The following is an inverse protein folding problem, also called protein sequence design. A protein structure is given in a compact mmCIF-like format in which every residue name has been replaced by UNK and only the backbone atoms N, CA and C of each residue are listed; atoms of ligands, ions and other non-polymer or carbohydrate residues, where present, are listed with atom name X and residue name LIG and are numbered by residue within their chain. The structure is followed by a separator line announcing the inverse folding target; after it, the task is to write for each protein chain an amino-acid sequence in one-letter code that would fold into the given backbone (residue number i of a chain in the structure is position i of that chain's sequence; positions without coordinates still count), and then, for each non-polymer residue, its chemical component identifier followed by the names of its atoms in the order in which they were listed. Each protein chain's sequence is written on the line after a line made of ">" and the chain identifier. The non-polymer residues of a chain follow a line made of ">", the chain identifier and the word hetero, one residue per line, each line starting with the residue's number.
data_IF_452375371193
#
_entry.id   IF_452375371193
#
_cell.length_a   1.000
_cell.length_b   1.000
_cell.length_c   1.000
_cell.angle_alpha   90.00
_cell.angle_beta   90.00
_cell.angle_gamma   90.00
#
_symmetry.space_group_name_H-M   'P 1'
#
loop_
_entity.id
_entity.type
_entity.pdbx_description
1 polymer ?
#
# COMPACT_ATOMS: atom_id res chain seq x y z
N UNK A 1 -49.91 21.08 -34.85
CA UNK A 1 -49.26 21.97 -35.42
C UNK A 1 -47.75 22.19 -35.92
N UNK A 2 -47.57 22.22 -36.92
CA UNK A 2 -46.68 22.11 -37.72
C UNK A 2 -45.30 22.65 -37.04
N UNK A 3 -44.31 23.24 -37.51
CA UNK A 3 -43.14 22.45 -38.28
C UNK A 3 -41.50 22.29 -37.98
N UNK A 4 -40.78 21.59 -38.31
CA UNK A 4 -39.64 22.44 -39.50
C UNK A 4 -38.52 23.19 -38.49
N UNK A 5 -36.88 22.66 -38.43
CA UNK A 5 -35.85 22.53 -39.51
C UNK A 5 -35.10 22.24 -39.02
N UNK A 6 -33.68 21.13 -39.77
CA UNK A 6 -32.70 21.06 -39.70
C UNK A 6 -31.65 22.51 -39.65
N UNK A 7 -30.30 22.43 -39.29
CA UNK A 7 -29.24 22.89 -40.27
C UNK A 7 -28.21 22.58 -38.87
N UNK A 8 -27.22 21.57 -38.91
CA UNK A 8 -25.51 22.34 -39.45
C UNK A 8 -24.85 23.33 -38.82
N UNK A 9 -24.37 22.76 -37.81
CA UNK A 9 -23.71 23.91 -36.85
C UNK A 9 -21.71 23.44 -37.33
N UNK A 10 -21.44 24.52 -38.41
CA UNK A 10 -20.13 24.57 -38.52
C UNK A 10 -19.13 24.61 -37.97
N UNK A 11 -17.42 24.27 -38.30
CA UNK A 11 -16.52 24.21 -38.16
C UNK A 11 -16.27 24.75 -37.18
N UNK A 12 -15.12 24.33 -36.08
CA UNK A 12 -14.27 24.72 -35.27
C UNK A 12 -13.24 23.99 -35.66
N UNK A 13 -11.97 25.12 -37.00
CA UNK A 13 -11.05 25.13 -37.13
C UNK A 13 -9.69 24.50 -36.75
N UNK A 14 -9.75 23.48 -36.90
CA UNK A 14 -8.45 22.58 -36.43
C UNK A 14 -7.18 23.38 -37.39
N UNK A 15 -6.23 24.60 -36.57
CA UNK A 15 -5.26 24.78 -36.70
C UNK A 15 -4.13 23.77 -36.61
N UNK A 16 -3.38 23.02 -37.67
CA UNK A 16 -2.51 22.38 -38.01
C UNK A 16 -0.82 23.06 -38.26
N UNK A 17 -0.15 22.59 -37.42
CA UNK A 17 1.32 23.38 -37.75
C UNK A 17 2.40 22.07 -36.85
N UNK A 18 2.83 21.02 -37.99
CA UNK A 18 4.61 20.52 -37.42
C UNK A 18 5.77 21.31 -37.52
N UNK A 19 6.28 20.43 -36.48
CA UNK A 19 8.09 20.49 -36.80
C UNK A 19 8.86 21.74 -37.03
N UNK A 20 9.46 21.44 -35.84
CA UNK A 20 11.05 21.79 -36.19
C UNK A 20 11.13 22.04 -34.43
N UNK A 21 13.01 21.39 -34.03
CA UNK A 21 13.30 21.18 -32.02
C UNK A 21 13.85 22.74 -32.18
N UNK A 22 14.09 23.23 -31.12
CA UNK A 22 14.53 24.09 -30.53
C UNK A 22 15.47 23.78 -29.72
N UNK A 23 16.48 23.97 -30.11
CA UNK A 23 18.18 23.84 -29.21
C UNK A 23 18.28 25.34 -29.18
N UNK A 24 17.89 25.65 -28.06
CA UNK A 24 18.76 27.17 -27.68
C UNK A 24 18.59 26.82 -26.34
N UNK A 25 19.86 27.26 -25.74
CA UNK A 25 20.22 27.48 -24.60
C UNK A 25 20.01 28.59 -23.79
N UNK A 26 19.50 28.06 -22.30
CA UNK A 26 18.90 28.50 -21.57
C UNK A 26 20.59 29.53 -20.82
N UNK A 27 20.45 30.49 -20.40
CA UNK A 27 22.03 30.48 -19.63
C UNK A 27 21.49 31.10 -18.28
N UNK A 28 22.47 29.91 -17.50
CA UNK A 28 22.63 30.32 -16.02
C UNK A 28 22.92 31.25 -15.38
N UNK A 29 21.96 31.82 -15.10
CA UNK A 29 22.17 33.01 -14.14
C UNK A 29 22.85 32.35 -12.77
N UNK A 30 24.31 33.12 -12.83
CA UNK A 30 25.10 32.56 -11.53
C UNK A 30 24.69 33.90 -10.96
N UNK A 31 23.57 33.69 -9.76
CA UNK A 31 24.13 34.56 -8.64
C UNK A 31 25.32 34.71 -7.74
N UNK A 32 25.82 35.75 -7.79
CA UNK A 32 27.23 35.52 -6.88
C UNK A 32 26.95 35.40 -5.42
N UNK A 33 27.19 34.65 -5.20
CA UNK A 33 27.11 34.13 -3.74
C UNK A 33 28.38 34.64 -2.86
N UNK A 34 27.95 35.75 -2.36
CA UNK A 34 28.80 37.49 -1.82
C UNK A 34 29.28 36.16 -1.01
N UNK A 35 30.51 36.00 -0.80
CA UNK A 35 31.79 35.48 -0.27
C UNK A 35 32.06 36.14 1.01
N UNK A 36 31.20 37.10 1.45
CA UNK A 36 31.79 37.95 2.45
C UNK A 36 31.13 37.69 4.02
N UNK A 37 30.60 36.62 4.74
CA UNK A 37 30.08 35.86 5.58
C UNK A 37 30.72 34.91 5.84
N UNK A 38 32.06 34.35 6.09
CA UNK A 38 32.90 33.46 6.84
C UNK A 38 34.02 33.71 7.57
N UNK A 39 33.96 35.21 8.22
CA UNK A 39 35.11 35.60 8.85
C UNK A 39 35.08 34.70 10.74
N UNK A 40 35.23 33.69 10.53
CA UNK A 40 35.65 33.40 12.23
C UNK A 40 35.72 31.43 12.05
N UNK A 41 35.50 30.93 11.14
CA UNK A 41 35.86 29.46 11.20
C UNK A 41 37.37 28.83 10.95
N UNK A 42 37.59 28.79 11.84
CA UNK A 42 39.21 27.78 12.21
C UNK A 42 39.28 27.31 10.71
N UNK A 43 40.77 27.75 9.72
CA UNK A 43 40.91 27.00 8.74
C UNK A 43 41.57 25.56 9.30
N UNK A 44 40.14 24.67 8.43
CA UNK A 44 40.73 23.54 8.19
C UNK A 44 41.16 22.77 7.82
N UNK A 45 42.91 23.51 7.84
CA UNK A 45 43.96 23.38 6.73
C UNK A 45 44.62 21.94 6.93
N UNK A 46 44.15 21.20 6.01
CA UNK A 46 44.88 19.94 5.85
C UNK A 46 43.87 18.41 5.52
N UNK A 47 42.67 18.84 5.61
CA UNK A 47 41.53 18.21 5.30
C UNK A 47 42.00 17.93 3.66
N UNK A 48 41.93 16.21 3.43
CA UNK A 48 42.13 16.28 1.66
C UNK A 48 40.48 16.61 0.85
N UNK A 49 40.97 16.47 0.23
CA UNK A 49 39.56 17.06 -1.11
C UNK A 49 39.17 15.71 -1.36
N UNK A 50 37.91 15.37 -1.23
CA UNK A 50 37.04 13.83 -0.88
C UNK A 50 36.95 13.83 -2.34
N UNK A 51 37.32 12.48 -2.61
CA UNK A 51 36.51 12.75 -4.89
C UNK A 51 35.37 12.63 -4.79
N UNK A 52 34.44 12.45 -6.13
CA UNK A 52 33.23 11.78 -6.02
C UNK A 52 33.08 10.24 -5.82
N UNK A 53 31.53 9.87 -5.18
CA UNK A 53 32.62 8.73 -4.48
C UNK A 53 32.41 7.04 -5.87
N UNK A 54 32.04 8.07 -7.18
CA UNK A 54 31.94 6.80 -7.93
C UNK A 54 33.60 7.30 -9.19
N UNK A 55 34.65 8.26 -8.68
CA UNK A 55 35.67 8.08 -9.14
C UNK A 55 36.99 7.85 -8.11
N UNK A 56 37.05 7.13 -6.54
CA UNK A 56 37.87 6.51 -6.22
C UNK A 56 37.53 4.88 -6.56
N UNK A 57 38.86 4.47 -6.63
CA UNK A 57 39.41 3.04 -6.96
C UNK A 57 39.18 2.56 -5.31
N UNK A 58 38.91 0.99 -6.15
CA UNK A 58 38.34 0.30 -4.58
C UNK A 58 39.66 0.08 -3.44
N UNK A 59 40.40 0.18 -3.91
CA UNK A 59 41.85 0.18 -3.45
C UNK A 59 42.36 0.82 -2.57
N UNK A 60 42.00 2.16 -3.04
CA UNK A 60 41.92 3.72 -2.36
C UNK A 60 41.29 3.86 -1.35
N UNK A 61 39.99 3.20 -1.48
CA UNK A 61 38.81 3.49 -0.54
C UNK A 61 38.67 2.38 0.87
N UNK A 62 39.34 1.27 0.27
CA UNK A 62 39.83 0.64 1.56
C UNK A 62 41.31 1.22 2.42
N UNK A 63 41.86 1.73 1.88
CA UNK A 63 42.83 2.61 3.08
C UNK A 63 42.46 3.90 3.52
N UNK A 64 41.54 4.58 2.90
CA UNK A 64 40.62 5.48 3.39
C UNK A 64 40.03 4.84 4.23
N UNK A 65 38.97 4.47 4.40
CA UNK A 65 38.47 3.37 5.37
C UNK A 65 39.27 3.21 6.65
N UNK A 66 40.31 2.15 6.51
CA UNK A 66 40.82 2.16 7.31
C UNK A 66 41.46 3.00 8.71
N UNK A 67 41.74 4.40 7.78
CA UNK A 67 42.09 5.59 8.46
C UNK A 67 41.48 6.05 9.04
N UNK A 68 39.84 6.28 8.37
CA UNK A 68 38.20 6.79 8.72
C UNK A 68 38.31 6.13 10.18
N UNK A 69 38.04 4.65 10.43
CA UNK A 69 37.82 4.49 11.06
C UNK A 69 38.32 3.96 12.51
N UNK A 70 39.90 4.33 12.44
CA UNK A 70 40.48 4.93 13.98
C UNK A 70 40.72 6.24 14.35
N UNK A 71 40.25 6.57 13.32
CA UNK A 71 39.66 8.63 13.91
C UNK A 71 38.37 8.23 14.54
N UNK A 72 37.22 7.70 13.96
CA UNK A 72 36.10 7.52 14.32
C UNK A 72 36.44 7.07 16.27
N UNK A 73 37.22 5.72 16.29
CA UNK A 73 37.30 5.55 17.61
C UNK A 73 37.89 6.47 18.69
N UNK A 74 38.44 7.64 18.27
CA UNK A 74 39.20 8.64 18.80
C UNK A 74 38.36 10.35 18.99
N UNK A 75 37.38 9.58 18.29
CA UNK A 75 36.22 10.70 18.54
C UNK A 75 34.87 10.92 19.19
N UNK A 76 34.38 11.98 19.83
CA UNK A 76 32.94 11.80 20.62
C UNK A 76 31.97 11.83 19.87
N UNK A 77 31.12 11.43 20.39
CA UNK A 77 29.65 10.41 19.46
C UNK A 77 29.01 12.12 20.13
N UNK A 78 28.17 12.61 19.23
CA UNK A 78 27.38 13.86 18.93
C UNK A 78 28.35 15.05 18.46
N UNK A 79 29.76 15.05 18.39
CA UNK A 79 30.18 16.29 18.03
C UNK A 79 30.38 16.29 15.97
N UNK A 80 30.30 17.44 15.44
CA UNK A 80 30.29 17.66 14.09
C UNK A 80 31.62 16.82 13.63
N UNK A 81 32.80 16.88 13.74
CA UNK A 81 33.55 15.73 13.59
C UNK A 81 33.59 14.41 13.46
N UNK A 82 32.79 14.11 14.57
CA UNK A 82 32.26 12.18 14.36
C UNK A 82 31.49 12.40 13.37
N UNK A 83 30.17 13.27 13.26
CA UNK A 83 29.38 12.95 12.28
C UNK A 83 29.82 13.13 10.57
N UNK A 84 31.22 14.17 10.73
CA UNK A 84 31.42 13.89 9.39
C UNK A 84 32.23 12.73 9.03
N UNK A 85 32.99 12.55 9.86
CA UNK A 85 33.99 10.94 9.95
C UNK A 85 32.85 9.54 9.44
N UNK A 86 32.05 9.84 9.94
CA UNK A 86 30.64 8.58 10.30
C UNK A 86 29.85 8.46 8.67
N UNK A 87 29.78 9.78 7.93
CA UNK A 87 29.28 10.26 6.98
C UNK A 87 29.67 9.95 5.92
N UNK A 88 31.10 10.25 5.89
CA UNK A 88 32.02 9.89 5.04
C UNK A 88 32.41 8.22 4.58
N UNK A 89 32.36 7.89 6.12
CA UNK A 89 32.93 6.02 5.68
C UNK A 89 31.46 5.69 5.26
N UNK A 90 29.62 6.03 5.30
CA UNK A 90 28.86 5.54 4.75
C UNK A 90 29.21 6.05 3.47
N UNK A 91 29.48 7.38 2.63
CA UNK A 91 29.56 7.45 1.26
C UNK A 91 30.67 6.65 0.53
N UNK A 92 31.91 6.34 1.22
CA UNK A 92 32.72 5.66 0.75
C UNK A 92 32.22 3.95 0.28
N UNK A 93 31.02 3.82 0.85
CA UNK A 93 31.05 2.20 0.96
C UNK A 93 29.29 2.03 0.62
N UNK A 94 28.88 2.83 -0.15
CA UNK A 94 27.81 2.76 -0.64
C UNK A 94 28.05 1.82 -1.63
N UNK A 95 28.54 1.81 -2.16
CA UNK A 95 28.79 0.71 -3.43
C UNK A 95 28.61 -0.81 -3.16
N UNK A 96 29.11 -0.82 -1.75
CA UNK A 96 29.11 -2.14 -1.43
C UNK A 96 27.38 -2.92 -0.59
N UNK A 97 26.69 -1.66 -0.37
CA UNK A 97 25.55 -1.30 -0.49
C UNK A 97 24.54 -1.28 -1.58
N UNK A 98 24.45 -1.06 -2.99
CA UNK A 98 24.39 -0.84 -4.34
C UNK A 98 24.29 -2.55 -4.50
N UNK A 99 25.92 -2.80 -4.40
CA UNK A 99 26.33 -4.81 -4.84
C UNK A 99 25.46 -5.56 -4.00
N UNK A 100 25.08 -5.42 -2.61
CA UNK A 100 24.32 -6.28 -2.13
C UNK A 100 22.81 -6.83 -2.64
N UNK A 101 22.21 -4.76 -2.72
CA UNK A 101 20.93 -4.74 -3.22
C UNK A 101 20.52 -5.10 -4.84
N UNK A 102 21.46 -5.45 -5.51
CA UNK A 102 21.86 -6.08 -6.86
C UNK A 102 20.57 -7.43 -7.14
N UNK A 103 21.20 -8.20 -6.14
CA UNK A 103 20.61 -9.94 -5.79
C UNK A 103 19.25 -9.81 -5.31
N UNK A 104 18.55 -8.59 -4.97
CA UNK A 104 17.18 -8.33 -5.15
C UNK A 104 16.93 -7.91 -6.28
N UNK A 105 17.14 -7.66 -7.48
CA UNK A 105 16.43 -7.07 -8.52
C UNK A 105 15.19 -7.97 -8.75
N UNK A 106 14.67 -8.78 -8.66
CA UNK A 106 13.86 -9.68 -8.99
C UNK A 106 12.15 -9.33 -8.04
N UNK A 107 12.69 -8.79 -6.96
CA UNK A 107 11.41 -8.64 -6.19
C UNK A 107 10.76 -7.14 -6.65
N UNK A 108 9.16 -7.04 -6.46
CA UNK A 108 8.49 -6.10 -6.69
C UNK A 108 8.75 -4.56 -6.04
N UNK A 109 9.74 -4.47 -4.97
CA UNK A 109 9.77 -3.58 -4.39
C UNK A 109 10.95 -2.28 -5.09
N UNK A 110 10.63 -1.10 -5.16
CA UNK A 110 11.44 -0.14 -5.95
C UNK A 110 13.03 -0.34 -5.56
N UNK A 111 13.97 -0.32 -6.49
CA UNK A 111 15.26 -0.34 -6.35
C UNK A 111 15.76 0.46 -5.23
N UNK A 112 15.30 1.77 -5.01
CA UNK A 112 15.95 2.64 -4.15
C UNK A 112 15.24 2.47 -2.74
N UNK A 113 14.53 1.79 -2.76
CA UNK A 113 14.09 1.70 -0.89
C UNK A 113 15.07 0.40 -0.86
N UNK A 114 15.31 -0.62 -1.67
CA UNK A 114 16.20 -1.38 -1.33
C UNK A 114 18.01 -0.68 -1.00
N UNK A 115 18.03 -0.15 -1.89
CA UNK A 115 19.16 0.74 -1.52
C UNK A 115 19.02 1.32 -0.24
N UNK A 116 18.12 1.99 0.06
CA UNK A 116 17.55 2.94 1.44
C UNK A 116 18.00 1.87 2.71
N UNK A 117 17.10 1.04 3.03
CA UNK A 117 17.72 -0.13 3.52
C UNK A 117 18.27 -0.66 4.20
N UNK A 118 19.36 -0.98 3.03
CA UNK A 118 20.30 -1.61 3.06
C UNK A 118 21.64 -0.51 3.64
N UNK A 119 21.75 0.72 3.08
CA UNK A 119 22.10 1.94 4.09
C UNK A 119 21.65 2.17 5.19
N UNK A 120 21.10 1.46 5.85
CA UNK A 120 20.35 1.56 7.13
C UNK A 120 21.40 0.86 8.00
N UNK A 121 21.57 -0.65 6.98
CA UNK A 121 21.83 -2.08 7.51
C UNK A 121 23.80 -1.16 7.60
N UNK A 122 24.07 -1.03 6.64
CA UNK A 122 25.72 -0.14 6.14
C UNK A 122 25.95 0.62 7.45
N UNK A 123 25.11 1.40 7.94
CA UNK A 123 25.52 2.41 9.04
C UNK A 123 25.60 2.00 9.95
N UNK A 124 24.29 0.97 10.81
CA UNK A 124 24.50 0.27 11.70
C UNK A 124 26.04 -0.85 11.52
N UNK A 125 26.12 -1.26 10.38
CA UNK A 125 27.44 -1.93 10.59
C UNK A 125 28.88 -1.01 11.04
N UNK A 126 28.89 0.02 10.58
CA UNK A 126 29.79 1.04 10.65
C UNK A 126 29.85 1.55 12.48
N UNK A 127 28.57 2.00 13.23
CA UNK A 127 28.39 2.28 14.19
C UNK A 127 28.88 0.86 15.08
N UNK A 128 29.08 -0.11 14.85
CA UNK A 128 29.70 -1.85 15.47
C UNK A 128 30.75 -1.79 15.39
N UNK A 129 31.56 -1.77 13.79
CA UNK A 129 32.79 -2.50 13.51
C UNK A 129 33.95 -1.79 14.45
N UNK A 130 34.76 -2.73 14.97
CA UNK A 130 36.24 -2.65 15.37
C UNK A 130 37.23 -2.69 14.72
N UNK A 131 37.98 -2.16 14.43
CA UNK A 131 39.28 -2.61 13.68
C UNK A 131 40.15 -3.23 14.34
N UNK A 132 40.60 -3.56 15.21
CA UNK A 132 41.40 -4.29 16.37
C UNK A 132 40.63 -5.83 16.33
N UNK A 133 39.75 -6.21 15.32
CA UNK A 133 39.37 -7.68 15.12
C UNK A 133 40.00 -8.36 14.04
N UNK A 134 40.75 -6.89 13.37
CA UNK A 134 41.55 -7.75 12.08
C UNK A 134 41.14 -8.20 11.15
N UNK A 135 39.45 -8.28 11.16
CA UNK A 135 38.56 -8.29 10.02
C UNK A 135 37.68 -7.34 9.03
N UNK A 136 38.22 -7.59 7.87
CA UNK A 136 37.82 -6.38 6.45
C UNK A 136 36.45 -6.06 7.03
N UNK A 137 36.38 -4.71 6.78
CA UNK A 137 35.17 -4.27 6.66
C UNK A 137 33.73 -4.75 6.13
N UNK A 138 34.00 -4.72 4.87
CA UNK A 138 33.24 -5.57 4.03
C UNK A 138 32.59 -6.80 4.45
N UNK A 139 32.92 -7.72 5.28
CA UNK A 139 33.41 -9.27 5.02
C UNK A 139 32.04 -9.00 6.18
N UNK A 140 32.32 -7.74 7.76
CA UNK A 140 31.33 -7.83 8.68
C UNK A 140 29.94 -7.27 8.28
N UNK A 141 30.55 -5.94 7.39
CA UNK A 141 29.09 -5.32 6.90
C UNK A 141 28.03 -6.09 6.17
N UNK A 142 28.71 -7.00 5.01
CA UNK A 142 27.94 -7.47 4.36
C UNK A 142 26.71 -7.73 4.87
N UNK A 143 26.94 -9.24 5.73
CA UNK A 143 25.47 -9.90 6.52
C UNK A 143 24.27 -9.15 7.41
N UNK A 144 25.14 -7.68 7.64
CA UNK A 144 23.99 -6.49 8.55
C UNK A 144 23.25 -6.23 7.52
N UNK A 145 24.06 -5.54 6.26
CA UNK A 145 23.23 -5.05 5.31
C UNK A 145 22.01 -6.26 4.64
N UNK A 146 22.20 -7.33 4.37
CA UNK A 146 21.52 -8.10 3.49
C UNK A 146 20.79 -8.55 4.36
N UNK A 147 20.76 -8.41 6.37
CA UNK A 147 20.02 -8.97 7.24
C UNK A 147 18.40 -8.22 6.92
N UNK A 148 19.25 -6.52 6.81
CA UNK A 148 18.13 -5.33 7.17
C UNK A 148 17.26 -5.80 6.24
N UNK A 149 17.98 -5.77 4.74
CA UNK A 149 17.62 -5.59 2.99
C UNK A 149 16.01 -6.73 3.25
N UNK A 150 16.87 -8.20 3.92
CA UNK A 150 15.51 -9.34 4.17
C UNK A 150 14.37 -8.71 5.31
N UNK A 151 14.90 -8.55 6.13
CA UNK A 151 13.58 -8.05 7.10
C UNK A 151 13.27 -6.62 6.73
N UNK A 152 13.38 -6.02 5.94
CA UNK A 152 12.35 -4.93 4.87
C UNK A 152 11.22 -5.54 4.69
N UNK A 153 11.69 -6.78 3.53
CA UNK A 153 10.75 -7.78 2.84
C UNK A 153 10.15 -8.35 3.84
N UNK A 154 9.94 -8.58 4.75
CA UNK A 154 9.48 -9.63 5.48
C UNK A 154 8.38 -8.89 6.00
N UNK A 155 8.65 -7.41 6.20
CA UNK A 155 7.72 -6.38 7.14
C UNK A 155 6.81 -5.71 6.44
N UNK A 156 7.11 -5.81 4.91
CA UNK A 156 6.66 -4.70 4.03
C UNK A 156 5.98 -5.43 2.97
N UNK A 157 6.58 -6.90 1.97
CA UNK A 157 5.61 -7.11 1.05
C UNK A 157 4.85 -7.86 1.09
N UNK A 158 4.04 -7.88 2.46
CA UNK A 158 2.57 -8.22 2.34
C UNK A 158 1.71 -7.09 2.39
N UNK A 159 0.61 -8.04 1.53
CA UNK A 159 -0.62 -6.81 1.00
C UNK A 159 -1.56 -6.87 2.39
N UNK A 160 -1.56 -8.29 3.26
CA UNK A 160 -2.13 -7.73 4.21
C UNK A 160 -1.26 -8.01 5.88
N UNK A 161 -1.46 -8.01 6.66
CA UNK A 161 -0.49 -7.51 7.66
C UNK A 161 -0.98 -9.03 8.38
N UNK A 162 0.14 -10.28 8.23
CA UNK A 162 -0.99 -11.69 8.79
C UNK A 162 0.48 -11.75 10.24
N UNK A 163 0.17 -12.83 11.06
CA UNK A 163 0.77 -13.04 11.96
C UNK A 163 2.51 -13.61 11.87
N UNK A 164 3.22 -13.43 12.59
CA UNK A 164 4.88 -13.84 12.46
C UNK A 164 4.50 -15.26 12.56
N UNK A 165 4.12 -16.04 12.66
CA UNK A 165 4.10 -18.03 12.44
C UNK A 165 3.64 -18.00 11.23
N UNK A 166 2.67 -17.62 10.48
CA UNK A 166 2.41 -17.65 9.40
C UNK A 166 3.20 -17.06 8.11
N UNK A 167 3.99 -16.06 8.56
CA UNK A 167 4.88 -15.61 7.17
C UNK A 167 6.14 -16.65 7.59
N UNK A 168 6.69 -17.51 8.44
CA UNK A 168 7.82 -18.63 8.34
C UNK A 168 7.13 -19.39 7.76
N UNK A 169 6.12 -20.00 8.34
CA UNK A 169 4.86 -20.96 7.81
C UNK A 169 5.17 -21.11 6.72
N UNK A 170 5.23 -20.09 5.38
CA UNK A 170 4.94 -20.07 4.21
C UNK A 170 6.59 -20.35 3.54
N UNK A 171 7.32 -19.85 4.25
CA UNK A 171 8.85 -20.09 3.61
C UNK A 171 9.58 -21.18 3.60
N UNK A 172 8.77 -22.03 4.54
CA UNK A 172 8.85 -23.64 5.00
C UNK A 172 8.04 -24.41 4.45
N UNK A 173 6.73 -24.10 4.27
CA UNK A 173 5.73 -24.36 2.85
C UNK A 173 6.37 -24.75 1.67
N UNK A 174 7.31 -23.61 0.84
CA UNK A 174 7.53 -23.34 -0.18
C UNK A 174 8.90 -24.13 -0.56
N UNK A 175 9.80 -23.76 0.54
CA UNK A 175 11.14 -24.73 0.93
C UNK A 175 10.76 -26.61 0.55
N UNK A 176 9.57 -26.88 1.49
CA UNK A 176 9.58 -28.42 2.03
C UNK A 176 8.55 -28.57 0.51
N UNK A 177 7.87 -27.88 -0.21
CA UNK A 177 7.16 -28.06 -1.30
C UNK A 177 7.90 -28.39 -2.71
N UNK A 178 9.36 -27.51 -2.71
CA UNK A 178 10.40 -27.58 -3.75
C UNK A 178 10.82 -28.78 -3.88
N UNK A 179 11.49 -29.19 -2.18
CA UNK A 179 12.06 -30.50 -1.95
C UNK A 179 11.24 -31.79 -2.17
N UNK A 180 9.74 -31.80 -1.86
CA UNK A 180 9.11 -32.58 -2.50
C UNK A 180 8.96 -32.59 -3.82
N UNK A 181 8.63 -31.39 -4.24
CA UNK A 181 8.38 -31.73 -5.97
C UNK A 181 9.71 -32.40 -6.99
N UNK A 182 10.70 -32.07 -6.33
CA UNK A 182 12.30 -32.74 -7.09
C UNK A 182 11.99 -34.38 -6.70
N UNK A 183 11.62 -34.59 -5.30
CA UNK A 183 11.37 -36.23 -5.04
C UNK A 183 10.07 -36.75 -5.83
N UNK A 184 9.15 -36.34 -5.86
CA UNK A 184 7.94 -37.08 -6.21
C UNK A 184 7.64 -36.51 -8.08
N UNK A 185 8.27 -35.84 -8.40
CA UNK A 185 8.11 -35.54 -9.78
C UNK A 185 6.66 -35.48 -9.78
N UNK A 186 6.17 -34.52 -9.38
CA UNK A 186 5.05 -33.76 -9.00
C UNK A 186 4.50 -33.11 -7.68
N UNK A 187 3.18 -31.94 -7.62
CA UNK A 187 3.06 -31.07 -6.54
C UNK A 187 3.16 -32.09 -5.53
N UNK A 188 3.54 -31.73 -4.24
CA UNK A 188 2.91 -32.21 -3.02
C UNK A 188 1.47 -32.03 -2.52
N UNK A 189 1.18 -33.37 -2.20
CA UNK A 189 -0.11 -33.05 -1.40
C UNK A 189 -0.37 -32.56 0.08
N UNK A 190 -1.44 -31.75 0.65
CA UNK A 190 -1.58 -31.38 1.97
C UNK A 190 -1.00 -32.33 2.95
N UNK A 191 -1.34 -33.57 2.79
CA UNK A 191 -0.79 -34.71 3.81
C UNK A 191 0.68 -35.17 3.83
N UNK A 192 1.43 -35.19 2.69
CA UNK A 192 3.15 -35.44 2.65
C UNK A 192 3.48 -33.75 3.30
N UNK A 193 3.08 -32.66 2.52
CA UNK A 193 3.77 -31.23 3.87
C UNK A 193 3.35 -31.83 4.89
N UNK A 194 2.60 -31.74 5.62
CA UNK A 194 2.40 -31.78 6.69
C UNK A 194 2.90 -33.18 7.77
N UNK A 195 3.17 -34.17 6.69
CA UNK A 195 3.90 -35.35 7.20
C UNK A 195 5.72 -34.62 7.39
N UNK A 196 5.76 -33.72 6.17
CA UNK A 196 7.37 -33.39 6.03
C UNK A 196 7.92 -32.28 6.91
N UNK A 197 6.76 -31.41 7.26
CA UNK A 197 7.04 -30.66 8.25
C UNK A 197 6.71 -30.68 9.52
N UNK A 198 6.25 -31.99 10.18
CA UNK A 198 5.56 -32.37 11.34
C UNK A 198 4.19 -31.76 11.72
N UNK A 199 3.62 -30.72 10.69
CA UNK A 199 2.49 -30.09 11.21
C UNK A 199 1.41 -30.73 10.80
N UNK A 200 0.11 -30.00 11.71
CA UNK A 200 -0.98 -30.56 11.12
C UNK A 200 -1.44 -30.25 10.03
N UNK A 201 -2.51 -31.17 9.36
CA UNK A 201 -3.07 -30.53 8.01
C UNK A 201 -3.80 -29.01 7.69
N UNK A 202 -4.40 -28.89 8.88
CA UNK A 202 -4.58 -27.86 8.75
C UNK A 202 -4.04 -26.44 9.04
N UNK A 203 -3.20 -26.55 9.91
CA UNK A 203 -1.98 -25.51 9.72
C UNK A 203 -1.25 -25.88 8.51
N UNK A 204 -1.12 -26.56 7.35
CA UNK A 204 -0.73 -26.41 5.98
C UNK A 204 -2.24 -25.67 5.82
N UNK A 205 -3.28 -26.15 5.21
CA UNK A 205 -4.53 -25.31 4.47
C UNK A 205 -4.16 -23.67 5.57
N UNK A 206 -4.00 -23.13 6.46
CA UNK A 206 -3.83 -22.08 7.00
C UNK A 206 -2.75 -21.22 6.38
N UNK A 207 -1.29 -22.20 6.39
CA UNK A 207 -0.06 -21.42 5.52
C UNK A 207 -0.19 -21.49 4.43
N UNK A 208 -0.82 -22.25 3.41
CA UNK A 208 -1.37 -22.04 2.03
C UNK A 208 -2.26 -20.28 1.91
N UNK A 209 -3.34 -21.02 2.55
CA UNK A 209 -4.08 -19.12 2.48
C UNK A 209 -3.58 -18.18 2.85
N UNK A 210 -2.43 -18.14 3.90
CA UNK A 210 -1.64 -16.93 4.09
C UNK A 210 -0.81 -16.59 2.94
N UNK A 211 -0.46 -17.72 2.11
CA UNK A 211 0.40 -17.38 0.85
C UNK A 211 -0.73 -16.34 0.20
N UNK A 212 -1.87 -16.06 0.16
CA UNK A 212 -2.97 -15.41 -0.95
C UNK A 212 -2.86 -13.90 -0.67
N UNK A 213 -2.68 -13.62 0.93
CA UNK A 213 -2.04 -12.83 1.51
C UNK A 213 -0.85 -11.80 1.02
N UNK A 214 -0.17 -12.71 0.54
CA UNK A 214 1.21 -11.98 0.16
C UNK A 214 1.57 -10.98 -1.27
N UNK A 215 0.52 -11.67 -2.04
CA UNK A 215 0.45 -10.75 -3.04
C UNK A 215 -1.40 -10.86 -3.45
N UNK A 216 -2.00 -9.50 -3.27
CA UNK A 216 -3.14 -9.42 -4.11
C UNK A 216 -3.21 -9.05 -5.06
N UNK A 217 -4.11 -9.82 -6.14
CA UNK A 217 -4.06 -9.20 -7.89
C UNK A 217 -4.73 -7.65 -7.94
N UNK A 218 -3.93 -7.41 -8.85
CA UNK A 218 -4.65 -6.03 -9.09
C UNK A 218 -6.21 -6.23 -9.51
N UNK A 219 -6.85 -5.50 -9.36
CA UNK A 219 -8.18 -4.74 -9.66
C UNK A 219 -8.33 -4.34 -11.33
N UNK A 220 -7.44 -3.83 -11.75
CA UNK A 220 -6.63 -3.41 -13.01
C UNK A 220 -6.73 -4.45 -14.03
N UNK A 221 -6.11 -5.58 -13.26
CA UNK A 221 -5.87 -6.66 -14.12
C UNK A 221 -6.62 -7.29 -14.76
N UNK A 222 -6.10 -7.26 -16.74
CA UNK A 222 -6.74 -7.87 -17.50
C UNK A 222 -6.35 -9.57 -17.46
N UNK A 223 -7.45 -10.27 -17.42
CA UNK A 223 -6.92 -11.74 -17.44
C UNK A 223 -6.70 -11.90 -18.98
N UNK A 224 -5.92 -13.05 -18.67
CA UNK A 224 -5.04 -13.93 -20.02
C UNK A 224 -6.26 -14.33 -21.16
N UNK A 225 -7.19 -14.99 -20.67
CA UNK A 225 -7.68 -15.83 -21.08
C UNK A 225 -9.10 -15.47 -21.85
N UNK A 226 -9.77 -13.86 -21.77
CA UNK A 226 -10.68 -13.57 -22.16
C UNK A 226 -10.90 -12.66 -23.24
N UNK A 227 -11.60 -13.08 -24.29
CA UNK A 227 -11.76 -11.55 -25.35
C UNK A 227 -12.88 -10.63 -25.07
N UNK A 228 -13.07 -10.91 -23.47
CA UNK A 228 -14.04 -9.25 -23.05
C UNK A 228 -12.89 -8.77 -22.59
N UNK A 229 -13.21 -7.73 -23.04
CA UNK A 229 -12.36 -6.35 -22.47
C UNK A 229 -13.31 -5.60 -21.19
N UNK A 230 -12.41 -5.56 -20.07
CA UNK A 230 -12.47 -5.16 -19.16
C UNK A 230 -11.64 -5.24 -18.16
N UNK A 231 -11.84 -4.23 -16.95
CA UNK A 231 -10.87 -4.76 -15.80
C UNK A 231 -11.41 -6.00 -14.84
N UNK A 232 -10.67 -6.42 -14.08
CA UNK A 232 -11.09 -7.52 -12.96
C UNK A 232 -12.58 -6.71 -11.85
N UNK A 233 -12.04 -5.57 -11.95
CA UNK A 233 -13.07 -4.81 -10.92
C UNK A 233 -14.42 -4.65 -11.69
N UNK A 234 -14.20 -4.49 -12.73
CA UNK A 234 -15.88 -4.67 -13.66
C UNK A 234 -16.67 -5.85 -13.51
N UNK A 235 -15.36 -6.91 -13.29
CA UNK A 235 -16.58 -8.00 -12.90
C UNK A 235 -16.63 -8.49 -11.82
N UNK A 236 -16.57 -7.46 -10.62
CA UNK A 236 -16.73 -8.12 -9.35
C UNK A 236 -18.50 -7.25 -9.09
N UNK A 237 -19.23 -8.55 -8.97
CA UNK A 237 -20.60 -8.36 -8.75
C UNK A 237 -20.58 -7.44 -7.27
N UNK A 238 -21.78 -7.07 -6.98
CA UNK A 238 -22.21 -6.44 -5.21
C UNK A 238 -23.14 -7.37 -5.46
N UNK A 239 -23.89 -7.40 -4.21
CA UNK A 239 -25.26 -7.74 -3.82
C UNK A 239 -25.96 -6.36 -3.95
N UNK A 240 -26.99 -6.96 -4.55
CA UNK A 240 -28.23 -4.92 -4.46
C UNK A 240 -29.41 -5.18 -3.27
N UNK A 241 -29.49 -5.12 -2.21
CA UNK A 241 -29.99 -4.66 -1.03
C UNK A 241 -31.41 -3.79 -1.59
N UNK A 242 -31.32 -3.57 -2.71
CA UNK A 242 -32.82 -2.62 -3.62
C UNK A 242 -33.62 -3.64 -3.51
N UNK A 243 -32.84 -5.26 -4.42
CA UNK A 243 -34.52 -5.86 -5.11
C UNK A 243 -34.53 -6.74 -4.00
N UNK A 244 -34.29 -7.23 -2.65
CA UNK A 244 -35.18 -7.33 -1.55
C UNK A 244 -36.07 -7.10 -1.13
N UNK A 245 -35.81 -5.16 -1.30
CA UNK A 245 -37.13 -4.76 -0.88
C UNK A 245 -37.89 -4.42 -2.03
N UNK A 246 -37.69 -4.82 -2.81
CA UNK A 246 -39.26 -4.24 -4.31
C UNK A 246 -39.98 -5.09 -3.87
N UNK A 247 -40.28 -6.37 -3.40
CA UNK A 247 -41.60 -7.17 -3.69
C UNK A 247 -42.64 -6.61 -2.26
N UNK A 248 -41.20 -6.90 -1.39
CA UNK A 248 -42.64 -5.48 -0.39
C UNK A 248 -42.91 -4.30 -0.19
N UNK A 249 -41.91 -3.21 -1.07
CA UNK A 249 -42.74 -2.21 -1.95
C UNK A 249 -44.04 -2.13 -2.71
N UNK A 250 -43.89 -2.97 -3.82
CA UNK A 250 -45.50 -3.55 -4.87
C UNK A 250 -46.14 -3.86 -4.32
N UNK A 251 -46.16 -5.03 -2.99
CA UNK A 251 -47.13 -5.42 -2.05
C UNK A 251 -47.59 -4.49 -1.24
N UNK A 252 -47.02 -3.53 -0.84
CA UNK A 252 -47.41 -2.61 0.56
C UNK A 252 -48.58 -1.27 -0.36
N UNK A 253 -48.20 -1.24 -1.62
CA UNK A 253 -48.60 0.16 -2.09
C UNK A 253 -50.24 -0.11 -2.51
N UNK A 254 -51.18 -1.03 -2.61
CA UNK A 254 -52.54 -1.39 -2.46
C UNK A 254 -52.94 -1.23 -1.53
N UNK A 255 -52.45 -1.87 -0.22
CA UNK A 255 -53.10 -2.35 1.35
C UNK A 255 -52.91 -0.58 1.81
N UNK A 256 -51.75 0.44 1.25
CA UNK A 256 -51.68 1.43 1.70
C UNK A 256 -52.38 2.45 1.40
N UNK A 257 -52.91 2.17 -0.18
CA UNK A 257 -54.13 2.83 -0.86
C UNK A 257 -55.42 2.87 -0.22
N UNK A 258 -55.60 1.49 0.25
CA UNK A 258 -56.92 1.05 1.16
C UNK A 258 -56.98 1.33 2.43
N UNK A 259 -55.94 2.48 2.90
CA UNK A 259 -56.20 3.16 4.52
C UNK A 259 -56.68 4.07 4.35
N UNK A 260 -57.86 4.81 5.15
CA UNK A 260 -58.17 5.90 5.58
C UNK A 260 -57.50 6.73 5.23
N UNK A 261 -57.53 8.12 4.67
CA UNK A 261 -56.99 8.86 4.28
C UNK A 261 -56.17 9.50 5.87
N UNK A 262 -56.33 9.45 6.62
CA UNK A 262 -56.15 10.23 8.37
C UNK A 262 -54.63 9.08 8.61
N UNK A 263 -55.15 7.42 8.43
CA UNK A 263 -54.07 6.89 8.78
C UNK A 263 -52.69 6.76 7.81
N UNK A 264 -53.36 6.59 6.68
CA UNK A 264 -52.06 7.14 5.28
C UNK A 264 -51.42 8.72 5.75
N UNK A 265 -52.43 9.50 6.31
CA UNK A 265 -51.31 10.60 6.76
C UNK A 265 -50.77 10.96 7.58
N UNK A 266 -50.99 9.60 9.04
CA UNK A 266 -50.03 9.30 10.11
C UNK A 266 -48.72 8.57 9.80
N UNK A 267 -49.20 7.88 8.85
CA UNK A 267 -47.77 6.92 7.97
C UNK A 267 -47.04 7.63 7.36
N UNK A 268 -47.45 8.28 6.67
CA UNK A 268 -46.25 9.43 5.41
C UNK A 268 -45.52 10.23 6.53
N UNK A 269 -46.71 11.14 8.03
CA UNK A 269 -45.71 12.05 8.43
C UNK A 269 -45.13 10.85 9.33
N UNK A 270 -45.06 10.13 9.78
CA UNK A 270 -43.92 8.77 10.76
C UNK A 270 -43.00 8.40 10.01
N UNK A 271 -42.96 8.13 8.66
CA UNK A 271 -42.40 7.38 7.71
C UNK A 271 -41.42 7.82 6.71
N UNK A 272 -41.80 9.42 6.28
CA UNK A 272 -41.30 9.78 5.01
C UNK A 272 -41.04 10.91 5.71
N UNK A 273 -41.68 11.69 6.73
CA UNK A 273 -41.71 12.96 6.99
C UNK A 273 -40.55 12.91 8.82
N UNK A 274 -40.12 11.82 8.75
CA UNK A 274 -39.51 11.33 10.29
C UNK A 274 -39.98 11.86 11.58
N UNK A 275 -41.48 12.49 11.53
CA UNK A 275 -41.73 13.36 12.96
C UNK A 275 -41.68 11.84 13.90
N UNK A 276 -41.66 12.45 15.08
CA UNK A 276 -42.03 11.76 16.33
C UNK A 276 -43.75 11.68 16.58
N UNK A 277 -44.31 10.79 17.52
CA UNK A 277 -45.67 10.75 17.73
C UNK A 277 -46.32 11.94 18.48
N UNK A 278 -45.56 12.96 19.37
CA UNK A 278 -46.08 13.74 20.04
C UNK A 278 -45.98 15.03 18.95
N UNK A 279 -44.66 15.31 18.09
CA UNK A 279 -45.46 16.12 16.78
C UNK A 279 -46.63 16.06 16.10
N UNK A 280 -46.57 14.74 15.62
CA UNK A 280 -47.79 14.10 14.49
C UNK A 280 -48.70 14.20 15.56
N UNK A 281 -48.94 14.33 16.58
CA UNK A 281 -50.08 14.55 17.44
C UNK A 281 -50.25 16.09 17.67
N UNK A 282 -49.85 16.69 17.74
CA UNK A 282 -49.91 18.29 17.87
C UNK A 282 -50.11 18.92 16.26
N UNK A 283 -49.80 18.75 15.30
CA UNK A 283 -50.21 18.49 14.06
C UNK A 283 -51.71 18.08 13.61
N UNK A 284 -51.66 17.02 13.96
CA UNK A 284 -53.37 16.51 14.15
C UNK A 284 -54.18 16.69 14.63
N UNK A 285 -53.71 17.44 15.89
CA UNK A 285 -54.86 18.07 17.36
C UNK A 285 -55.33 17.17 17.92
N UNK A 286 -54.26 15.90 18.03
CA UNK A 286 -54.75 14.83 19.10
C UNK A 286 -53.51 14.16 19.97
N UNK A 287 -53.54 13.32 21.27
CA UNK A 287 -52.91 13.04 21.50
C UNK A 287 -51.80 12.27 21.61
N UNK A 288 -50.73 12.24 21.83
CA UNK A 288 -49.52 10.90 21.41
C UNK A 288 -50.06 9.59 21.20
N UNK A 289 -50.58 9.64 22.50
CA UNK A 289 -51.08 7.95 22.83
C UNK A 289 -51.92 7.51 21.67
N UNK A 290 -53.00 8.65 21.23
CA UNK A 290 -53.69 8.07 20.25
C UNK A 290 -53.15 7.85 18.85
N UNK A 291 -52.43 8.78 18.74
CA UNK A 291 -50.97 8.43 17.54
C UNK A 291 -51.01 7.31 17.50
N UNK A 292 -49.91 6.77 18.76
CA UNK A 292 -49.68 5.28 18.76
C UNK A 292 -50.73 4.53 18.33
N UNK A 293 -51.94 4.72 19.16
CA UNK A 293 -52.73 3.37 18.93
C UNK A 293 -53.41 3.52 17.15
N UNK A 294 -53.18 4.58 16.69
CA UNK A 294 -53.34 4.83 15.67
C UNK A 294 -52.00 3.70 14.69
N UNK A 295 -51.17 4.45 14.70
CA UNK A 295 -50.12 3.56 13.95
C UNK A 295 -49.81 1.88 14.47
N UNK A 296 -49.66 1.55 15.36
CA UNK A 296 -49.86 0.24 15.73
C UNK A 296 -51.49 -0.78 15.28
N UNK A 297 -52.53 -0.01 14.91
CA UNK A 297 -53.34 -0.90 14.53
C UNK A 297 -52.81 -0.50 12.92
N UNK A 298 -52.86 0.38 12.22
CA UNK A 298 -52.02 0.83 10.72
C UNK A 298 -51.22 -0.43 10.37
N UNK A 299 -50.13 -0.91 11.09
CA UNK A 299 -49.16 -1.77 11.01
C UNK A 299 -49.88 -3.32 11.27
N UNK A 300 -50.53 -3.21 12.23
CA UNK A 300 -50.92 -4.63 12.76
C UNK A 300 -51.94 -5.26 11.09
N UNK A 301 -52.85 -4.06 10.78
CA UNK A 301 -53.78 -4.41 9.44
C UNK A 301 -52.80 -4.45 8.62
N UNK A 302 -51.83 -3.66 8.23
CA UNK A 302 -50.64 -3.73 7.15
C UNK A 302 -49.83 -5.03 6.73
N UNK A 303 -49.44 -5.59 8.17
CA UNK A 303 -48.82 -6.65 8.49
C UNK A 303 -49.79 -7.87 7.83
N UNK A 304 -50.62 -7.90 8.50
CA UNK A 304 -51.63 -8.81 8.10
C UNK A 304 -51.98 -9.00 6.60
N UNK A 305 -51.79 -7.75 5.95
CA UNK A 305 -52.50 -8.29 4.16
C UNK A 305 -51.16 -8.57 3.70
N UNK A 306 -50.03 -7.79 4.47
CA UNK A 306 -48.60 -9.22 3.93
C UNK A 306 -48.45 -10.37 3.85
N UNK A 307 -49.71 -11.08 4.47
CA UNK A 307 -49.21 -12.31 5.59
C UNK A 307 -50.29 -13.43 4.78
N UNK A 308 -51.04 -12.76 3.90
CA UNK A 308 -52.54 -12.97 3.17
C UNK A 308 -51.88 -13.69 2.04
N UNK A 309 -51.19 -14.81 1.77
CA UNK A 309 -50.34 -15.37 0.69
C UNK A 309 -51.82 -15.64 -0.34
N UNK A 310 -51.74 -15.94 -1.46
CA UNK A 310 -52.96 -16.08 -2.37
C UNK A 310 -52.75 -17.72 -2.43
#
# INVERSE_FOLDING_TARGET
>A
MSPRLDEVRTDHTTDNASSTPLSEQIPAQHLPIDATGFDGMPEIDGLPEIPPYDEVGPVDARALSKTLFRRLETLEEGTHEYAYVRNTLVELNLALVKFAASRFRSRSEPMEDIVQVGTIGLIKAIDRFELDRGVEFPTFAMPTIVGEIKRFFRDTSWSVRVPRRLQELRLDLAKAGDELAQKLDRAPTVSELAERLSITKDEVVEGMAASNAYTASSLDAQPEEDDTEGALADRIGYEDHGLEGIEYVESLKPLIAELPPRDRKILSLRFVANMTQSEIGEELGISQMHVSRLLSRTLVRLRKGLMIEE
#
